data_IF_457289415467
#
_entry.id   IF_457289415467
#
_cell.length_a   1.000
_cell.length_b   1.000
_cell.length_c   1.000
_cell.angle_alpha   90.00
_cell.angle_beta   90.00
_cell.angle_gamma   90.00
#
_symmetry.space_group_name_H-M   'P 1'
#
loop_
_entity.id
_entity.type
_entity.pdbx_description
1 polymer ?
#
# COMPACT_ATOMS: atom_id res chain seq x y z
N UNK A 1 -1.54 24.24 -4.68
CA UNK A 1 -2.58 23.35 -4.55
C UNK A 1 -1.75 21.85 -4.32
N UNK A 2 -0.89 21.64 -4.88
CA UNK A 2 -0.08 19.80 -4.57
C UNK A 2 0.09 20.23 -2.79
N UNK A 3 0.43 21.45 -2.41
CA UNK A 3 1.39 21.72 -1.18
C UNK A 3 0.03 20.96 -0.07
N UNK A 4 -1.15 21.72 -0.24
CA UNK A 4 -2.10 21.91 0.69
C UNK A 4 -3.18 20.31 0.53
N UNK A 5 -2.73 19.17 -0.58
CA UNK A 5 -3.66 18.30 -0.50
C UNK A 5 -3.87 17.23 0.17
N UNK A 6 -2.68 17.57 1.17
CA UNK A 6 -2.75 16.50 2.72
C UNK A 6 -3.55 17.07 3.28
N UNK A 7 -3.79 17.99 3.56
CA UNK A 7 -4.77 18.16 4.64
C UNK A 7 -6.61 18.42 4.07
N UNK A 8 -6.69 18.18 2.88
CA UNK A 8 -7.72 18.20 2.06
C UNK A 8 -8.69 16.41 2.07
N UNK A 9 -7.62 15.60 1.39
CA UNK A 9 -7.75 14.42 0.96
C UNK A 9 -7.23 13.89 2.01
N UNK A 10 -8.38 12.21 2.26
CA UNK A 10 -8.68 11.62 3.06
C UNK A 10 -7.26 10.27 2.59
N UNK A 11 -6.74 9.57 4.04
CA UNK A 11 -6.08 8.68 3.83
C UNK A 11 -6.33 7.41 2.91
N UNK A 12 -7.21 7.07 2.93
CA UNK A 12 -7.99 6.34 1.76
C UNK A 12 -7.47 6.52 0.47
N UNK A 13 -7.03 7.51 0.06
CA UNK A 13 -6.91 8.17 -1.48
C UNK A 13 -5.34 8.58 -1.56
N UNK A 14 -4.96 7.16 -2.17
CA UNK A 14 -3.25 7.14 -2.01
C UNK A 14 -2.13 8.08 -3.69
N UNK A 15 -3.46 7.67 -4.26
CA UNK A 15 -2.72 8.30 -5.43
C UNK A 15 -2.73 9.71 -5.71
N UNK A 16 -1.04 10.57 -6.42
CA UNK A 16 -1.00 11.67 -6.63
C UNK A 16 -0.89 12.96 -5.66
N UNK A 17 -0.83 12.30 -4.15
CA UNK A 17 -0.77 12.94 -3.20
C UNK A 17 0.75 12.95 -2.91
N UNK A 18 1.53 13.91 -2.26
CA UNK A 18 2.88 13.99 -1.99
C UNK A 18 3.06 12.81 -0.31
N UNK A 19 3.77 12.41 -0.91
CA UNK A 19 4.18 11.36 1.04
C UNK A 19 3.44 9.85 0.73
N UNK A 20 1.92 10.03 -0.16
CA UNK A 20 1.84 8.49 -0.01
C UNK A 20 1.93 7.44 -0.89
N UNK A 21 1.24 6.39 -1.15
CA UNK A 21 2.01 5.44 -1.19
C UNK A 21 1.18 4.18 -2.02
N UNK A 22 1.41 3.60 -3.39
CA UNK A 22 0.66 2.47 -3.77
C UNK A 22 0.48 0.87 -2.49
N UNK A 23 1.68 1.20 -2.01
CA UNK A 23 1.58 -0.14 -1.32
C UNK A 23 0.93 -0.13 -0.38
N UNK A 24 0.49 0.78 0.53
CA UNK A 24 -0.38 0.75 1.63
C UNK A 24 -1.57 0.21 1.18
N UNK A 25 -2.36 0.96 -0.13
CA UNK A 25 -3.27 0.30 -0.76
C UNK A 25 -3.31 -1.00 -0.83
N UNK A 26 -2.39 -1.10 -1.41
CA UNK A 26 -2.48 -2.76 -1.58
C UNK A 26 -2.02 -3.92 -0.39
N UNK A 27 -1.29 -3.60 0.91
CA UNK A 27 -0.42 -4.28 1.88
C UNK A 27 -2.17 -4.54 2.79
N UNK A 28 -2.88 -2.70 2.65
CA UNK A 28 -3.92 -2.58 3.42
C UNK A 28 -5.51 -3.64 2.95
N UNK A 29 -5.61 -3.38 1.80
CA UNK A 29 -6.61 -4.44 0.69
C UNK A 29 -6.26 -6.50 1.20
N UNK A 30 -5.25 -6.51 0.66
CA UNK A 30 -4.38 -8.10 1.19
C UNK A 30 -5.02 -8.36 2.91
N UNK A 31 -4.80 -7.55 3.62
CA UNK A 31 -5.16 -7.59 4.91
C UNK A 31 -7.03 -7.66 5.67
N UNK A 32 -7.42 -6.94 4.92
CA UNK A 32 -9.12 -7.18 4.18
C UNK A 32 -9.32 -8.20 3.62
N UNK A 33 -8.57 -8.48 2.85
CA UNK A 33 -8.99 -9.80 2.35
C UNK A 33 -8.83 -10.82 2.83
N UNK A 34 -7.95 -11.28 3.90
CA UNK A 34 -7.60 -12.16 4.37
C UNK A 34 -8.37 -13.06 5.28
N UNK A 35 -8.44 -14.41 4.64
CA UNK A 35 -9.46 -15.13 5.39
C UNK A 35 -10.98 -14.87 4.25
N UNK A 36 -10.94 -14.30 3.32
CA UNK A 36 -12.15 -14.65 2.76
C UNK A 36 -12.84 -15.99 2.31
N UNK A 37 -11.86 -16.60 2.38
CA UNK A 37 -12.28 -18.27 2.30
C UNK A 37 -12.68 -19.35 3.56
N UNK A 38 -12.62 -18.41 4.87
CA UNK A 38 -13.03 -19.13 5.48
C UNK A 38 -14.24 -18.46 6.27
N UNK A 39 -15.48 -19.66 6.35
CA UNK A 39 -16.80 -19.44 6.46
C UNK A 39 -17.35 -19.35 7.96
N UNK A 40 -15.92 -19.34 8.79
CA UNK A 40 -16.46 -19.20 10.15
C UNK A 40 -16.28 -17.43 10.54
N UNK A 41 -15.86 -16.68 9.44
CA UNK A 41 -15.72 -15.32 9.16
C UNK A 41 -16.42 -14.97 9.28
N UNK A 42 -16.72 -13.14 9.86
CA UNK A 42 -18.39 -12.86 9.38
C UNK A 42 -18.59 -12.19 8.04
N UNK A 43 -19.52 -12.51 7.39
CA UNK A 43 -19.87 -12.16 6.12
C UNK A 43 -19.39 -10.67 5.63
N UNK A 44 -18.96 -10.62 4.57
CA UNK A 44 -18.06 -9.42 4.02
C UNK A 44 -17.87 -9.54 2.41
N UNK A 45 -18.10 -8.17 1.78
CA UNK A 45 -17.75 -8.41 0.17
C UNK A 45 -16.18 -7.01 0.13
N UNK A 46 -15.65 -6.97 -0.81
CA UNK A 46 -14.94 -6.14 -1.40
C UNK A 46 -15.99 -5.50 -2.84
N UNK A 47 -16.30 -4.54 -3.25
CA UNK A 47 -16.53 -3.64 -4.41
C UNK A 47 -15.67 -3.58 -5.18
N UNK A 48 -15.19 -3.81 -6.41
CA UNK A 48 -14.43 -3.40 -7.13
C UNK A 48 -15.00 -2.20 -8.12
N UNK A 49 -14.67 -0.97 -8.42
CA UNK A 49 -15.65 -0.29 -9.32
C UNK A 49 -14.64 0.28 -10.29
N UNK A 50 -15.19 0.15 -11.06
CA UNK A 50 -14.66 0.59 -12.68
C UNK A 50 -15.20 1.60 -13.13
N UNK A 51 -14.45 2.99 -13.01
CA UNK A 51 -15.18 4.14 -13.65
C UNK A 51 -15.26 3.99 -15.07
N UNK A 52 -16.09 4.40 -15.80
CA UNK A 52 -16.07 4.89 -17.37
C UNK A 52 -15.65 6.21 -18.01
N UNK A 53 -14.08 6.25 -18.41
CA UNK A 53 -13.00 7.10 -19.05
C UNK A 53 -13.25 8.47 -17.99
N UNK A 54 -12.64 7.37 -16.85
CA UNK A 54 -12.64 8.26 -15.54
C UNK A 54 -12.20 10.03 -15.84
N UNK A 55 -10.85 10.12 -16.71
CA UNK A 55 -10.85 11.80 -17.37
C UNK A 55 -11.33 12.15 -17.79
N UNK A 56 -11.76 11.75 -19.38
CA UNK A 56 -13.15 12.26 -20.14
C UNK A 56 -14.65 12.65 -19.73
N UNK A 57 -14.77 12.17 -18.84
CA UNK A 57 -16.53 11.94 -18.33
C UNK A 57 -17.05 13.32 -17.07
N UNK A 58 -15.85 13.70 -16.11
CA UNK A 58 -15.33 14.77 -15.70
C UNK A 58 -16.65 15.92 -15.90
N UNK A 59 -17.67 16.40 -15.13
CA UNK A 59 -18.24 17.41 -15.35
C UNK A 59 -17.67 18.67 -14.95
N UNK A 60 -17.36 19.75 -15.85
CA UNK A 60 -16.83 21.07 -15.02
C UNK A 60 -17.92 22.15 -14.24
N UNK A 61 -19.05 21.69 -14.20
CA UNK A 61 -19.50 22.44 -13.61
C UNK A 61 -19.72 21.80 -11.92
N UNK A 62 -19.17 20.59 -11.98
CA UNK A 62 -19.05 19.75 -10.75
C UNK A 62 -17.60 20.03 -10.10
N UNK A 63 -16.43 19.97 -11.55
CA UNK A 63 -15.31 20.27 -10.86
C UNK A 63 -15.27 21.72 -9.68
N UNK A 64 -15.85 22.77 -11.04
CA UNK A 64 -16.13 24.45 -10.42
C UNK A 64 -17.13 24.13 -8.89
N UNK A 65 -17.71 23.42 -8.97
CA UNK A 65 -18.52 23.11 -7.56
C UNK A 65 -17.35 22.68 -6.27
N UNK A 66 -16.66 21.54 -6.54
CA UNK A 66 -15.80 21.16 -5.69
C UNK A 66 -14.49 22.55 -5.10
N UNK A 67 -14.19 22.94 -6.70
CA UNK A 67 -12.98 24.24 -5.72
C UNK A 67 -13.77 25.01 -5.17
N UNK A 68 -15.25 25.48 -5.15
CA UNK A 68 -15.56 26.54 -4.19
C UNK A 68 -15.53 25.62 -3.18
N UNK A 69 -16.05 24.51 -3.27
CA UNK A 69 -16.45 24.20 -1.58
C UNK A 69 -15.20 23.94 -0.76
N UNK A 70 -13.68 23.75 -1.27
CA UNK A 70 -12.64 23.99 -0.92
C UNK A 70 -12.15 24.82 -0.85
N UNK A 71 -12.90 25.95 -0.66
CA UNK A 71 -12.67 27.37 -0.85
C UNK A 71 -11.25 28.09 -1.47
N UNK A 72 -11.23 27.09 -2.47
CA UNK A 72 -9.80 27.81 -3.84
C UNK A 72 -10.42 29.51 -3.88
N UNK A 73 -9.31 30.45 -4.12
CA UNK A 73 -9.82 31.65 -4.28
C UNK A 73 -10.06 31.87 -5.89
N UNK A 74 -11.12 32.84 -5.48
CA UNK A 74 -11.88 32.46 -7.09
C UNK A 74 -11.11 33.11 -8.16
N UNK A 75 -10.28 34.05 -8.34
CA UNK A 75 -8.87 34.08 -9.49
C UNK A 75 -8.49 33.00 -9.73
N UNK A 76 -8.19 31.58 -8.71
CA UNK A 76 -7.43 30.83 -8.99
C UNK A 76 -8.95 29.74 -9.80
N UNK A 77 -10.14 29.45 -9.71
CA UNK A 77 -10.79 28.49 -9.83
C UNK A 77 -11.28 29.23 -11.50
N UNK A 78 -11.13 30.79 -11.75
CA UNK A 78 -11.32 30.62 -13.05
C UNK A 78 -10.32 30.99 -14.14
N UNK A 79 -9.22 30.79 -13.61
CA UNK A 79 -8.08 29.95 -14.55
C UNK A 79 -7.57 28.43 -14.67
N UNK A 80 -8.72 27.63 -13.76
CA UNK A 80 -8.99 26.52 -14.03
C UNK A 80 -9.91 26.30 -15.10
N UNK A 81 -11.47 27.00 -14.66
CA UNK A 81 -12.65 26.76 -15.57
C UNK A 81 -11.79 26.80 -16.89
N UNK A 82 -10.72 28.13 -17.29
CA UNK A 82 -10.22 28.22 -18.73
C UNK A 82 -9.50 27.15 -19.17
N UNK A 83 -8.57 26.98 -18.21
CA UNK A 83 -7.58 25.34 -18.45
C UNK A 83 -8.46 24.64 -19.21
N UNK A 84 -9.71 24.05 -18.49
CA UNK A 84 -10.69 23.18 -19.33
C UNK A 84 -11.54 22.80 -19.81
N UNK A 85 -12.03 24.48 -20.24
CA UNK A 85 -13.07 24.85 -20.78
C UNK A 85 -12.29 24.99 -22.09
N UNK A 86 -11.49 25.57 -22.37
CA UNK A 86 -11.11 26.07 -23.55
C UNK A 86 -10.26 24.71 -24.43
N UNK A 87 -10.46 23.62 -24.10
CA UNK A 87 -9.73 22.55 -25.25
C UNK A 87 -10.36 22.26 -26.26
N UNK A 88 -9.45 22.13 -27.30
CA UNK A 88 -10.42 21.52 -28.53
C UNK A 88 -10.05 20.33 -28.86
N UNK A 89 -10.39 19.63 -29.99
CA UNK A 89 -10.19 18.04 -30.03
C UNK A 89 -10.53 18.00 -31.91
N UNK A 90 -9.60 17.31 -32.83
CA UNK A 90 -9.65 17.03 -33.82
C UNK A 90 -9.58 15.68 -34.15
N UNK A 91 -9.90 15.32 -35.17
CA UNK A 91 -9.59 13.77 -35.58
C UNK A 91 -8.60 13.69 -36.59
N UNK A 92 -7.53 12.30 -36.05
CA UNK A 92 -6.33 11.79 -36.89
C UNK A 92 -7.11 10.93 -38.22
N UNK A 93 -7.21 11.15 -38.75
CA UNK A 93 -7.55 10.18 -39.86
C UNK A 93 -6.30 10.56 -41.36
N UNK A 94 -6.31 8.67 -41.04
CA UNK A 94 -4.96 8.24 -41.92
C UNK A 94 -3.73 9.37 -41.94
N UNK A 95 -3.40 9.55 -40.36
CA UNK A 95 -2.23 10.56 -39.90
C UNK A 95 -2.13 12.06 -40.32
N UNK A 96 -3.67 12.67 -41.24
CA UNK A 96 -4.11 13.44 -40.92
C UNK A 96 -4.88 14.63 -40.72
N UNK A 97 -5.18 15.42 -39.37
CA UNK A 97 -5.83 16.34 -38.67
C UNK A 97 -6.79 16.52 -39.07
N UNK A 98 -8.48 16.23 -38.57
CA UNK A 98 -9.11 16.66 -39.25
C UNK A 98 -10.57 17.38 -38.44
N UNK A 99 -10.86 18.63 -38.49
CA UNK A 99 -11.90 19.37 -38.13
C UNK A 99 -11.26 20.10 -36.39
N UNK A 100 -11.79 20.79 -36.07
CA UNK A 100 -11.93 21.22 -34.43
C UNK A 100 -13.25 21.26 -33.64
N UNK A 101 -13.17 20.70 -32.81
CA UNK A 101 -14.80 20.24 -32.44
C UNK A 101 -14.38 21.07 -30.62
N UNK A 102 -15.01 21.90 -29.93
CA UNK A 102 -14.79 21.95 -28.38
C UNK A 102 -14.75 20.81 -27.55
N UNK A 103 -14.56 20.88 -26.60
CA UNK A 103 -14.46 20.23 -25.51
C UNK A 103 -15.92 20.58 -24.61
N UNK A 104 -16.76 19.45 -24.02
CA UNK A 104 -17.76 20.01 -22.98
C UNK A 104 -17.76 19.45 -21.88
N UNK A 105 -16.83 18.31 -21.56
CA UNK A 105 -16.39 17.89 -20.13
C UNK A 105 -15.03 17.19 -20.17
N UNK A 106 -14.62 17.16 -19.06
CA UNK A 106 -12.97 16.01 -19.17
C UNK A 106 -12.15 16.77 -18.57
N UNK A 107 -10.98 16.33 -18.14
CA UNK A 107 -9.35 16.51 -17.56
C UNK A 107 -8.73 16.06 -18.81
N UNK A 108 -7.64 16.93 -19.07
CA UNK A 108 -6.71 16.76 -20.19
C UNK A 108 -6.27 15.87 -19.79
N UNK A 109 -5.76 14.56 -20.10
CA UNK A 109 -4.62 13.45 -20.27
C UNK A 109 -3.39 13.90 -20.44
N UNK A 110 -2.37 13.76 -19.53
CA UNK A 110 -0.79 14.30 -19.74
C UNK A 110 -0.56 15.79 -19.37
N UNK A 111 -2.22 16.34 -18.61
CA UNK A 111 -1.97 18.02 -18.58
C UNK A 111 -1.57 17.43 -17.01
N UNK A 112 0.01 18.37 -16.22
CA UNK A 112 0.34 18.16 -14.77
C UNK A 112 -0.73 18.22 -13.83
N UNK A 113 -1.82 19.17 -14.00
CA UNK A 113 -3.18 19.50 -13.06
C UNK A 113 -3.87 18.57 -12.98
N UNK A 114 -4.08 17.78 -13.94
CA UNK A 114 -5.76 17.05 -14.24
C UNK A 114 -5.48 16.11 -12.97
N UNK A 115 -4.50 15.24 -12.64
CA UNK A 115 -4.35 14.29 -11.80
C UNK A 115 -4.93 15.22 -10.36
N UNK A 116 -4.31 15.60 -10.16
CA UNK A 116 -4.58 16.54 -8.69
C UNK A 116 -6.23 16.78 -8.87
N UNK A 117 -6.71 17.62 -9.85
CA UNK A 117 -8.34 18.20 -9.97
C UNK A 117 -8.75 16.55 -9.73
N UNK A 118 -8.59 15.56 -10.37
CA UNK A 118 -9.24 14.19 -10.38
C UNK A 118 -8.87 13.96 -8.83
N UNK A 119 -8.13 14.61 -8.16
CA UNK A 119 -8.10 13.76 -7.04
C UNK A 119 -8.68 14.42 -5.87
N UNK A 120 -9.24 15.88 -6.25
CA UNK A 120 -10.40 16.50 -5.72
C UNK A 120 -11.49 16.21 -5.87
N UNK A 121 -12.12 15.84 -7.18
CA UNK A 121 -13.30 15.31 -7.18
C UNK A 121 -13.27 13.93 -6.71
N UNK A 122 -13.08 12.78 -6.37
CA UNK A 122 -12.78 11.65 -5.88
C UNK A 122 -12.68 11.97 -4.17
N UNK A 123 -12.61 13.05 -3.71
CA UNK A 123 -12.07 13.02 -2.45
C UNK A 123 -14.40 13.58 -1.86
N UNK A 124 -14.95 13.93 -2.66
CA UNK A 124 -16.06 14.09 -2.97
C UNK A 124 -16.94 12.23 -2.87
N UNK A 125 -16.72 11.75 -3.22
CA UNK A 125 -16.84 10.20 -3.45
C UNK A 125 -16.70 9.59 -1.75
N UNK A 126 -15.51 9.63 -1.06
CA UNK A 126 -15.43 9.93 -0.20
C UNK A 126 -15.80 10.39 1.07
N UNK A 127 -16.39 11.31 0.83
CA UNK A 127 -17.38 12.19 2.38
C UNK A 127 -18.21 11.90 1.41
N UNK A 128 -19.10 12.01 0.91
CA UNK A 128 -20.94 11.27 0.61
C UNK A 128 -21.02 9.91 0.69
N UNK A 129 -20.00 9.37 0.70
CA UNK A 129 -19.82 7.93 1.75
C UNK A 129 -20.02 7.71 2.59
N UNK A 130 -19.01 8.69 2.95
CA UNK A 130 -18.68 8.57 4.44
C UNK A 130 -19.94 9.66 5.36
N UNK A 131 -20.62 10.56 4.80
CA UNK A 131 -22.08 10.74 5.39
C UNK A 131 -22.85 10.19 5.52
N UNK A 132 -23.01 9.11 4.43
CA UNK A 132 -24.32 7.71 4.36
C UNK A 132 -24.12 7.04 5.13
N UNK A 133 -22.78 6.65 5.41
CA UNK A 133 -22.52 5.50 6.38
C UNK A 133 -23.13 5.88 7.98
N UNK A 134 -22.95 7.19 8.26
CA UNK A 134 -23.46 7.38 9.47
C UNK A 134 -24.65 8.01 9.83
N UNK A 135 -25.30 8.36 8.46
CA UNK A 135 -26.52 8.84 8.13
C UNK A 135 -28.12 7.33 8.39
N UNK A 136 -27.27 6.31 7.72
CA UNK A 136 -28.18 5.21 7.24
C UNK A 136 -28.18 4.05 8.49
N UNK A 137 -28.46 3.85 9.64
CA UNK A 137 -28.30 3.24 10.82
C UNK A 137 -28.41 1.44 10.64
N UNK A 138 -28.85 1.33 9.36
CA UNK A 138 -28.59 -0.25 8.54
C UNK A 138 -27.34 -0.87 7.97
N UNK A 139 -26.44 0.91 7.78
CA UNK A 139 -25.38 -0.11 7.30
C UNK A 139 -24.14 -0.55 8.33
N UNK A 140 -23.75 -1.54 7.76
CA UNK A 140 -22.82 -2.35 8.42
C UNK A 140 -21.26 -2.43 7.66
N UNK A 141 -19.96 -1.74 8.63
CA UNK A 141 -18.57 -1.95 8.07
C UNK A 141 -18.31 -3.22 7.97
N UNK A 142 -17.53 -3.33 6.91
CA UNK A 142 -16.80 -4.71 6.58
C UNK A 142 -15.77 -4.99 7.95
N UNK A 143 -15.34 -6.20 8.03
CA UNK A 143 -15.01 -6.83 9.16
C UNK A 143 -13.66 -5.89 9.32
N UNK A 144 -13.20 -5.43 10.77
CA UNK A 144 -11.71 -5.05 11.00
C UNK A 144 -11.86 -3.56 10.61
N UNK A 145 -12.99 -2.73 9.68
CA UNK A 145 -13.07 -1.75 9.21
C UNK A 145 -13.69 -0.67 10.38
N UNK A 146 -14.76 -0.63 10.87
CA UNK A 146 -15.49 0.05 12.02
C UNK A 146 -14.51 0.83 12.74
N UNK A 147 -13.52 0.73 13.48
CA UNK A 147 -12.97 1.69 14.37
C UNK A 147 -11.99 2.23 13.34
N UNK A 148 -11.71 2.51 12.25
CA UNK A 148 -11.23 2.84 11.52
C UNK A 148 -11.39 3.89 10.49
N UNK A 149 -13.36 3.50 10.81
CA UNK A 149 -13.51 4.35 9.23
C UNK A 149 -13.42 4.13 8.03
N UNK A 150 -12.75 2.91 7.51
CA UNK A 150 -12.08 2.07 6.43
C UNK A 150 -13.37 1.93 5.78
N UNK A 151 -14.06 2.93 4.98
CA UNK A 151 -14.59 2.38 3.73
C UNK A 151 -14.57 2.34 2.29
N UNK A 152 -13.19 2.99 1.91
CA UNK A 152 -13.02 2.57 0.64
C UNK A 152 -11.33 2.61 0.21
N UNK A 153 -10.89 2.35 -0.84
CA UNK A 153 -9.44 2.51 -0.92
C UNK A 153 -9.12 3.02 -2.06
N UNK A 154 -9.00 4.45 -2.35
CA UNK A 154 -9.05 4.73 -3.98
C UNK A 154 -7.32 5.45 -3.98
N UNK A 155 -7.08 4.97 -5.67
CA UNK A 155 -6.14 5.28 -6.50
C UNK A 155 -6.32 5.33 -7.57
N UNK A 156 -6.70 6.72 -8.00
CA UNK A 156 -7.30 7.57 -8.95
C UNK A 156 -8.45 6.82 -9.16
N UNK A 157 -9.07 6.46 -10.59
CA UNK A 157 -9.90 5.62 -10.81
C UNK A 157 -9.85 3.95 -10.38
N UNK A 158 -9.19 3.64 -9.80
CA UNK A 158 -8.94 2.18 -9.00
C UNK A 158 -9.58 2.59 -7.66
N UNK A 159 -11.04 2.24 -7.53
CA UNK A 159 -11.40 2.18 -6.41
C UNK A 159 -12.01 0.75 -5.83
N UNK A 160 -11.70 0.58 -4.60
CA UNK A 160 -12.36 -0.53 -3.77
C UNK A 160 -12.95 0.08 -2.77
N UNK A 161 -14.14 -1.02 -2.45
CA UNK A 161 -15.03 -0.35 -1.39
C UNK A 161 -15.41 -1.56 -0.74
N UNK A 162 -15.65 -1.24 0.57
CA UNK A 162 -15.86 -2.45 1.28
C UNK A 162 -17.15 -2.33 2.37
N UNK A 163 -17.72 -2.94 3.01
CA UNK A 163 -18.58 -3.31 3.63
C UNK A 163 -19.26 -4.49 4.23
N UNK A 164 -19.92 -4.70 5.23
CA UNK A 164 -20.73 -6.21 5.32
C UNK A 164 -21.27 -6.63 3.82
N UNK A 165 -21.10 -8.56 3.76
CA UNK A 165 -21.89 -8.75 2.41
C UNK A 165 -23.81 -8.63 3.28
N UNK A 166 -24.51 -8.01 2.93
CA UNK A 166 -25.91 -7.74 2.97
C UNK A 166 -26.46 -6.33 2.33
N UNK A 167 -27.75 -6.50 1.79
CA UNK A 167 -28.82 -5.77 1.23
C UNK A 167 -28.42 -4.45 1.55
N UNK A 168 -28.93 -4.24 3.31
CA UNK A 168 -28.95 -3.18 3.66
C UNK A 168 -27.14 -1.82 3.39
N UNK A 169 -26.46 -2.66 3.50
CA UNK A 169 -24.96 -2.43 3.14
C UNK A 169 -25.09 -1.83 1.94
N UNK A 170 -25.43 -2.61 0.87
CA UNK A 170 -25.23 -2.79 -0.12
C UNK A 170 -25.84 -1.60 -1.19
N UNK A 171 -27.19 -1.16 -0.76
CA UNK A 171 -28.06 -0.35 -0.61
C UNK A 171 -27.51 0.94 -0.82
N UNK A 172 -26.53 1.65 0.05
CA UNK A 172 -25.68 2.51 0.66
C UNK A 172 -25.19 3.06 -0.13
N UNK A 173 -24.11 1.76 -0.64
CA UNK A 173 -23.24 1.80 -1.53
C UNK A 173 -23.25 2.38 -2.73
N UNK A 174 -24.61 1.48 -3.61
CA UNK A 174 -25.33 1.69 -5.07
C UNK A 174 -26.10 3.06 -4.76
N UNK A 175 -26.23 3.36 -3.73
CA UNK A 175 -27.11 4.61 -3.48
C UNK A 175 -26.26 5.79 -3.64
N UNK A 176 -25.49 5.85 -3.48
CA UNK A 176 -24.24 6.27 -3.35
C UNK A 176 -23.48 6.70 -4.70
N UNK A 177 -23.12 5.66 -5.34
CA UNK A 177 -22.26 5.26 -6.73
C UNK A 177 -23.60 5.80 -7.46
N UNK A 178 -24.98 6.05 -7.68
CA UNK A 178 -25.64 6.53 -8.48
C UNK A 178 -25.71 7.88 -8.17
N UNK A 179 -25.66 8.70 -7.27
CA UNK A 179 -26.17 9.75 -6.56
C UNK A 179 -24.53 10.76 -7.23
N UNK A 180 -23.27 9.89 -6.92
CA UNK A 180 -22.00 10.80 -7.30
C UNK A 180 -21.53 10.71 -9.11
N UNK A 181 -22.13 9.83 -9.14
CA UNK A 181 -22.30 9.53 -10.97
C UNK A 181 -23.45 10.81 -11.80
N UNK A 182 -24.17 10.97 -11.39
CA UNK A 182 -25.28 12.12 -11.37
C UNK A 182 -24.51 13.39 -11.04
N UNK A 183 -23.94 13.15 -10.34
CA UNK A 183 -22.93 15.24 -9.77
C UNK A 183 -22.26 14.79 -10.70
N UNK A 184 -21.04 13.92 -10.77
CA UNK A 184 -19.81 14.10 -10.91
C UNK A 184 -19.54 14.00 -12.27
N UNK A 185 -20.42 13.18 -13.45
CA UNK A 185 -20.56 12.60 -14.90
C UNK A 185 -19.88 11.41 -14.63
N UNK A 186 -18.94 11.01 -13.01
CA UNK A 186 -18.54 9.46 -12.91
C UNK A 186 -19.14 8.59 -13.34
N UNK A 187 -19.75 8.05 -14.70
CA UNK A 187 -20.56 6.75 -14.54
C UNK A 187 -19.36 5.54 -14.01
N UNK A 188 -20.34 4.44 -13.54
CA UNK A 188 -20.04 3.41 -13.06
C UNK A 188 -20.06 2.38 -14.30
N UNK A 189 -18.85 1.07 -14.30
CA UNK A 189 -19.13 0.62 -15.92
C UNK A 189 -19.56 -1.14 -14.97
N UNK A 190 -21.17 -1.71 -14.73
CA UNK A 190 -21.19 -3.07 -14.34
C UNK A 190 -20.87 -4.01 -14.62
N UNK A 191 -20.38 -4.02 -16.17
CA UNK A 191 -19.86 -5.02 -16.72
C UNK A 191 -18.10 -5.20 -16.26
N UNK A 192 -17.25 -4.15 -16.24
CA UNK A 192 -16.29 -4.02 -15.49
C UNK A 192 -15.64 -4.07 -14.03
N UNK A 193 -16.74 -3.64 -13.17
CA UNK A 193 -17.29 -3.53 -12.00
C UNK A 193 -17.50 -4.97 -11.44
N UNK A 194 -17.12 -5.88 -10.03
CA UNK A 194 -16.83 -6.87 -9.58
C UNK A 194 -17.45 -6.78 -8.10
N UNK A 195 -18.27 -7.65 -7.43
CA UNK A 195 -18.25 -7.79 -6.05
C UNK A 195 -17.84 -9.25 -5.98
N UNK A 196 -16.29 -8.75 -4.45
CA UNK A 196 -15.88 -10.41 -4.50
C UNK A 196 -16.17 -10.68 -3.00
N UNK A 197 -17.37 -11.67 -3.00
CA UNK A 197 -18.17 -12.01 -1.60
C UNK A 197 -17.06 -13.10 -0.74
N UNK A 198 -17.01 -12.69 0.50
CA UNK A 198 -16.70 -13.81 1.28
C UNK A 198 -17.08 -15.04 1.53
N UNK A 199 -16.77 -16.18 1.97
CA UNK A 199 -16.97 -17.85 1.89
C UNK A 199 -18.27 -17.51 2.08
N UNK A 200 -18.26 -17.27 3.76
CA UNK A 200 -19.73 -16.70 4.79
C UNK A 200 -21.00 -16.47 3.99
N UNK A 201 -20.64 -15.02 2.99
CA UNK A 201 -21.62 -14.82 2.67
C UNK A 201 -21.77 -14.97 1.05
N UNK A 202 -21.89 -16.44 0.78
CA UNK A 202 -21.63 -17.20 -0.29
C UNK A 202 -23.65 -17.66 -0.34
N UNK A 203 -24.67 -17.74 0.89
CA UNK A 203 -25.95 -17.59 1.35
C UNK A 203 -26.65 -16.46 0.33
N UNK A 204 -26.42 -15.38 0.31
CA UNK A 204 -27.33 -14.05 0.14
C UNK A 204 -26.36 -13.63 -1.85
N UNK A 205 -25.64 -14.36 -1.70
CA UNK A 205 -25.02 -14.09 -3.33
C UNK A 205 -25.78 -13.76 -4.14
N UNK A 206 -26.74 -14.82 -4.52
CA UNK A 206 -27.80 -14.15 -5.71
C UNK A 206 -28.36 -12.94 -5.75
N UNK A 207 -29.31 -12.64 -4.46
CA UNK A 207 -29.82 -11.40 -4.23
C UNK A 207 -28.92 -10.47 -4.14
N UNK A 208 -27.67 -10.42 -3.26
CA UNK A 208 -27.01 -9.23 -4.02
C UNK A 208 -26.14 -9.12 -5.06
N UNK A 209 -26.31 -10.00 -5.92
CA UNK A 209 -25.55 -9.88 -7.31
C UNK A 209 -26.50 -8.92 -8.41
N UNK A 210 -27.82 -9.36 -8.28
CA UNK A 210 -29.24 -9.09 -8.81
C UNK A 210 -29.95 -7.97 -8.25
N UNK A 211 -29.21 -7.38 -7.05
CA UNK A 211 -29.89 -6.18 -6.34
C UNK A 211 -28.50 -4.85 -7.05
N UNK A 212 -27.25 -5.67 -7.15
CA UNK A 212 -26.12 -4.46 -7.21
C UNK A 212 -25.84 -4.07 -8.65
N UNK A 213 -26.10 -5.33 -9.47
CA UNK A 213 -26.27 -5.67 -10.56
C UNK A 213 -24.41 -5.43 -11.68
N UNK A 214 -23.24 -5.85 -10.51
CA UNK A 214 -22.37 -6.14 -10.78
C UNK A 214 -21.86 -7.50 -11.00
N UNK A 215 -20.95 -7.84 -11.84
CA UNK A 215 -20.17 -9.18 -11.82
C UNK A 215 -19.72 -10.32 -10.42
N UNK A 216 -20.14 -11.20 -10.59
CA UNK A 216 -18.93 -11.49 -9.50
C UNK A 216 -17.83 -11.80 -9.61
N UNK A 217 -16.57 -11.34 -8.62
CA UNK A 217 -15.18 -11.22 -9.11
C UNK A 217 -14.70 -12.79 -8.15
N UNK A 218 -13.61 -13.15 -8.72
CA UNK A 218 -13.39 -14.46 -7.90
C UNK A 218 -11.76 -13.78 -7.28
N UNK A 219 -11.08 -14.18 -6.25
CA UNK A 219 -9.68 -13.87 -5.91
C UNK A 219 -8.77 -15.15 -6.54
N UNK A 220 -7.91 -15.02 -6.87
CA UNK A 220 -7.28 -14.04 -6.86
C UNK A 220 -7.35 -12.75 -8.06
N UNK A 221 -7.62 -11.70 -7.44
CA UNK A 221 -8.22 -10.41 -8.67
C UNK A 221 -7.25 -9.09 -9.07
N UNK A 222 -6.94 -9.19 -10.05
CA UNK A 222 -6.07 -7.92 -10.74
C UNK A 222 -6.46 -6.71 -9.91
N UNK A 223 -5.42 -5.75 -9.25
CA UNK A 223 -5.83 -4.45 -8.90
C UNK A 223 -4.54 -3.44 -8.83
N UNK A 224 -4.33 -2.91 -9.10
CA UNK A 224 -3.05 -1.94 -9.25
C UNK A 224 -1.83 -2.66 -10.09
N UNK A 225 -2.50 -3.54 -10.90
CA UNK A 225 -0.94 -4.19 -11.80
C UNK A 225 -0.43 -5.67 -10.94
N UNK A 226 -0.93 -5.79 -9.56
CA UNK A 226 -0.73 -7.03 -8.79
C UNK A 226 -2.13 -7.92 -8.44
N UNK A 227 -1.80 -9.27 -8.40
CA UNK A 227 -2.85 -9.65 -7.78
C UNK A 227 -3.46 -9.64 -6.02
N UNK A 228 -4.55 -9.47 -6.03
CA UNK A 228 -4.80 -9.30 -4.57
C UNK A 228 -5.50 -10.86 -4.41
N UNK A 229 -4.40 -11.79 -3.15
CA UNK A 229 -4.93 -12.70 -2.65
C UNK A 229 -5.52 -13.13 -1.40
N UNK A 230 -6.65 -13.91 -1.05
CA UNK A 230 -6.80 -14.26 0.76
C UNK A 230 -5.63 -15.36 0.81
N UNK A 231 -5.05 -15.26 0.14
CA UNK A 231 -3.71 -17.21 0.18
C UNK A 231 -2.66 -16.51 -0.02
N UNK A 232 -2.10 -17.77 -0.10
CA UNK A 232 -0.30 -17.53 -0.34
C UNK A 232 -0.02 -17.43 -2.27
N UNK A 233 0.48 -16.74 -2.77
CA UNK A 233 0.81 -16.23 -3.81
C UNK A 233 1.14 -17.40 -4.86
N UNK A 234 0.53 -18.08 -5.51
CA UNK A 234 1.13 -19.84 -6.38
C UNK A 234 1.85 -18.95 -7.58
N UNK A 235 2.10 -20.05 -7.73
CA UNK A 235 2.83 -19.81 -9.23
C UNK A 235 1.94 -19.28 -10.92
N UNK A 236 0.73 -19.88 -10.23
CA UNK A 236 0.40 -19.58 -11.60
C UNK A 236 -0.27 -17.78 -10.95
N UNK A 237 -0.66 -17.28 -9.79
CA UNK A 237 -0.72 -15.80 -9.47
C UNK A 237 0.52 -14.97 -10.28
N UNK A 238 2.20 -15.85 -10.36
CA UNK A 238 2.65 -15.00 -10.59
C UNK A 238 3.32 -14.92 -11.88
N UNK A 239 2.14 -15.28 -12.99
CA UNK A 239 2.47 -15.80 -14.77
C UNK A 239 2.71 -14.54 -14.81
N UNK A 240 1.96 -13.66 -14.75
CA UNK A 240 1.87 -11.91 -15.54
C UNK A 240 3.83 -11.34 -15.18
N UNK A 241 4.12 -11.50 -14.13
CA UNK A 241 5.14 -11.15 -13.95
C UNK A 241 6.21 -11.70 -14.56
N UNK A 242 6.03 -13.51 -15.14
CA UNK A 242 6.99 -14.49 -15.91
C UNK A 242 7.21 -13.73 -17.16
N UNK A 243 5.65 -13.68 -17.41
CA UNK A 243 5.35 -13.32 -19.18
C UNK A 243 6.33 -11.82 -19.27
N UNK A 244 5.86 -11.26 -18.33
CA UNK A 244 6.63 -9.72 -18.73
C UNK A 244 8.11 -10.04 -19.19
N UNK A 245 8.96 -10.73 -18.32
CA UNK A 245 10.25 -10.59 -18.41
C UNK A 245 10.37 -11.52 -19.72
N UNK A 246 9.82 -12.41 -19.88
CA UNK A 246 9.95 -13.37 -21.06
C UNK A 246 9.92 -12.31 -22.49
N UNK A 247 8.44 -11.50 -22.66
CA UNK A 247 8.44 -10.45 -23.37
C UNK A 247 9.16 -9.73 -23.92
N UNK A 248 10.17 -9.11 -22.61
CA UNK A 248 10.94 -7.96 -22.66
C UNK A 248 12.49 -9.43 -23.40
N UNK A 249 12.76 -10.33 -22.95
CA UNK A 249 14.17 -10.47 -23.58
C UNK A 249 13.16 -11.37 -24.83
N UNK A 250 12.27 -12.09 -25.56
CA UNK A 250 11.79 -12.49 -26.26
C UNK A 250 11.99 -10.91 -27.51
N UNK A 251 11.64 -9.83 -27.15
CA UNK A 251 11.54 -8.62 -27.76
C UNK A 251 13.26 -8.38 -27.94
N UNK A 252 14.53 -9.00 -27.26
CA UNK A 252 15.82 -8.46 -27.73
C UNK A 252 16.56 -9.51 -28.20
N UNK A 253 16.22 -10.54 -28.69
CA UNK A 253 16.51 -11.80 -29.38
C UNK A 253 16.83 -11.72 -30.74
N UNK A 254 16.59 -10.38 -31.43
CA UNK A 254 16.98 -10.13 -32.79
C UNK A 254 18.06 -9.06 -32.42
N UNK A 255 18.28 -8.48 -32.00
CA UNK A 255 19.55 -7.57 -31.94
C UNK A 255 20.75 -7.73 -31.60
N UNK A 256 21.19 -9.05 -31.96
CA UNK A 256 22.44 -9.80 -31.70
C UNK A 256 23.68 -9.05 -30.50
N UNK A 257 22.89 -9.28 -29.24
CA UNK A 257 23.92 -8.40 -29.21
C UNK A 257 25.01 -8.83 -27.59
N UNK A 258 26.46 -7.68 -27.61
CA UNK A 258 27.17 -8.64 -26.99
C UNK A 258 26.80 -8.70 -25.74
N UNK A 259 27.69 -9.72 -24.73
CA UNK A 259 27.72 -9.66 -23.39
C UNK A 259 27.64 -8.70 -22.19
N UNK A 260 28.31 -7.79 -22.97
CA UNK A 260 27.98 -6.11 -22.51
C UNK A 260 26.85 -5.70 -22.59
N UNK A 261 26.25 -5.72 -23.65
CA UNK A 261 24.89 -5.38 -24.06
C UNK A 261 23.98 -5.94 -23.01
N UNK A 262 24.13 -7.40 -22.96
CA UNK A 262 23.05 -8.37 -22.22
C UNK A 262 23.24 -8.04 -20.94
N UNK A 263 24.72 -7.48 -20.31
CA UNK A 263 24.94 -7.25 -18.58
C UNK A 263 24.22 -5.60 -18.85
N UNK A 264 23.82 -4.84 -19.33
CA UNK A 264 23.55 -3.77 -19.52
C UNK A 264 22.00 -3.67 -19.66
N UNK A 265 21.40 -4.48 -20.45
CA UNK A 265 19.69 -4.47 -20.25
C UNK A 265 19.63 -5.31 -19.01
N UNK A 266 20.15 -6.15 -18.16
CA UNK A 266 19.95 -7.21 -16.91
C UNK A 266 19.75 -5.31 -15.98
N UNK A 267 20.90 -5.06 -16.47
CA UNK A 267 20.91 -3.94 -14.87
C UNK A 267 19.89 -2.99 -15.01
N UNK A 268 19.64 -2.31 -16.20
CA UNK A 268 18.72 -1.30 -16.58
C UNK A 268 17.28 -1.61 -16.23
N UNK A 269 17.24 -2.58 -16.96
CA UNK A 269 15.63 -3.40 -17.03
C UNK A 269 15.18 -4.45 -16.28
N UNK A 270 15.89 -5.89 -16.61
CA UNK A 270 15.40 -6.87 -16.01
C UNK A 270 15.38 -7.11 -14.50
N UNK A 271 16.64 -6.33 -13.59
CA UNK A 271 16.94 -6.34 -12.36
C UNK A 271 15.60 -5.78 -11.33
N UNK A 272 15.00 -4.36 -12.73
CA UNK A 272 14.05 -3.82 -12.02
C UNK A 272 13.00 -4.14 -12.18
N UNK A 273 12.51 -5.21 -13.20
CA UNK A 273 11.01 -5.64 -13.57
C UNK A 273 10.05 -6.08 -12.65
N UNK A 274 10.94 -6.80 -11.55
CA UNK A 274 10.18 -7.46 -10.17
C UNK A 274 10.20 -7.07 -9.40
N UNK A 275 10.81 -5.49 -8.99
CA UNK A 275 10.89 -4.75 -7.66
C UNK A 275 9.58 -4.38 -7.33
N UNK A 276 8.37 -3.99 -8.38
CA UNK A 276 7.15 -3.86 -8.31
C UNK A 276 6.23 -4.69 -7.28
N UNK A 277 6.71 -5.52 -7.73
CA UNK A 277 5.87 -7.06 -6.85
C UNK A 277 6.68 -7.37 -5.84
N UNK A 278 7.76 -7.47 -5.51
CA UNK A 278 8.42 -7.57 -4.88
C UNK A 278 8.73 -6.30 -3.16
N UNK A 279 8.27 -5.22 -3.91
CA UNK A 279 7.68 -4.11 -2.93
C UNK A 279 6.28 -4.52 -2.10
N UNK A 280 5.08 -5.34 -2.15
CA UNK A 280 4.10 -5.77 -2.15
C UNK A 280 4.05 -7.18 -1.55
N UNK A 281 5.12 -7.86 -2.16
CA UNK A 281 5.00 -9.45 -1.79
C UNK A 281 6.22 -10.07 -1.39
N UNK A 282 6.28 -11.01 -0.33
CA UNK A 282 7.49 -11.79 -0.12
C UNK A 282 6.85 -12.81 -1.18
N UNK A 283 7.69 -12.61 -2.00
CA UNK A 283 8.01 -13.79 -3.61
C UNK A 283 8.25 -15.15 -3.51
N UNK A 284 7.55 -16.02 -4.14
CA UNK A 284 7.30 -17.20 -3.35
C UNK A 284 9.03 -17.86 -4.13
N UNK A 285 9.91 -18.73 -3.26
CA UNK A 285 11.36 -19.24 -3.72
C UNK A 285 11.49 -19.62 -5.10
N UNK A 286 10.36 -20.54 -5.66
CA UNK A 286 10.07 -21.03 -6.57
C UNK A 286 9.87 -19.92 -7.86
N UNK A 287 9.31 -19.16 -7.82
CA UNK A 287 9.87 -17.84 -8.82
C UNK A 287 10.70 -16.70 -9.03
N UNK A 288 11.59 -16.88 -7.86
CA UNK A 288 12.51 -16.00 -7.79
C UNK A 288 13.24 -16.76 -8.62
N UNK A 289 13.47 -18.25 -8.19
CA UNK A 289 14.16 -19.56 -8.90
C UNK A 289 14.08 -19.38 -10.58
N UNK A 290 12.82 -19.03 -10.47
CA UNK A 290 12.43 -19.14 -12.25
C UNK A 290 12.82 -17.85 -13.07
N UNK A 291 12.70 -16.68 -12.48
CA UNK A 291 12.89 -15.29 -13.14
C UNK A 291 14.58 -15.37 -13.25
N UNK A 292 15.32 -16.10 -12.20
CA UNK A 292 16.88 -15.95 -11.69
C UNK A 292 17.20 -16.84 -13.56
N UNK A 293 17.13 -18.15 -13.79
CA UNK A 293 16.87 -18.85 -14.54
C UNK A 293 17.03 -18.51 -15.98
N UNK A 294 15.75 -17.43 -15.88
CA UNK A 294 15.38 -17.15 -17.34
C UNK A 294 16.11 -15.90 -17.57
N UNK A 295 17.11 -15.18 -16.56
CA UNK A 295 17.62 -13.81 -16.58
C UNK A 295 19.40 -14.61 -16.94
N UNK A 296 19.80 -15.72 -16.36
CA UNK A 296 20.81 -16.42 -16.50
C UNK A 296 21.00 -17.03 -17.72
N UNK A 297 19.71 -17.48 -18.43
CA UNK A 297 19.97 -17.87 -19.93
C UNK A 297 19.89 -16.55 -20.97
N UNK A 298 19.38 -15.66 -20.26
CA UNK A 298 19.97 -14.64 -21.40
C UNK A 298 21.02 -13.79 -21.53
N UNK A 299 21.33 -13.80 -20.52
CA UNK A 299 22.90 -13.36 -20.07
C UNK A 299 24.15 -14.33 -20.77
N UNK A 300 24.01 -15.49 -20.73
CA UNK A 300 25.22 -16.61 -21.25
C UNK A 300 25.02 -16.88 -22.34
N UNK A 301 23.00 -17.28 -22.72
CA UNK A 301 22.84 -18.25 -24.07
C UNK A 301 22.54 -16.92 -25.21
N UNK A 302 21.79 -16.20 -24.72
CA UNK A 302 21.63 -14.76 -25.74
C UNK A 302 20.74 -15.53 -26.41
N UNK A 303 20.56 -14.92 -28.07
CA UNK A 303 19.97 -15.31 -28.75
C UNK A 303 20.20 -16.92 -29.88
N UNK A 304 21.21 -17.05 -29.77
CA UNK A 304 22.08 -18.15 -30.34
C UNK A 304 21.46 -19.30 -29.15
N UNK A 305 20.75 -19.40 -28.14
CA UNK A 305 20.61 -20.66 -27.43
C UNK A 305 21.46 -21.52 -27.07
N UNK A 306 23.02 -21.60 -27.52
CA UNK A 306 24.39 -21.80 -27.42
C UNK A 306 25.28 -21.22 -26.05
N UNK A 307 25.61 -22.18 -25.10
CA UNK A 307 26.57 -21.54 -23.91
C UNK A 307 26.03 -22.29 -23.08
N UNK A 308 26.89 -22.06 -22.00
CA UNK A 308 26.41 -22.81 -20.18
C UNK A 308 26.75 -21.69 -19.49
N UNK A 309 26.26 -21.75 -18.26
CA UNK A 309 26.75 -20.77 -17.01
C UNK A 309 27.94 -20.96 -16.72
N UNK A 310 28.83 -20.05 -16.93
CA UNK A 310 30.37 -20.44 -16.63
C UNK A 310 30.53 -20.00 -14.92
N UNK A 311 29.92 -19.15 -14.47
CA UNK A 311 30.16 -18.67 -13.27
C UNK A 311 28.50 -18.98 -12.38
N UNK A 312 28.71 -18.90 -10.96
CA UNK A 312 27.66 -19.39 -10.40
C UNK A 312 26.86 -17.76 -9.95
N UNK A 313 25.25 -18.09 -9.53
CA UNK A 313 24.39 -16.45 -9.90
C UNK A 313 25.11 -15.52 -8.95
N UNK A 314 25.15 -16.63 -7.39
CA UNK A 314 25.50 -15.71 -6.41
C UNK A 314 26.89 -14.36 -6.81
N UNK A 315 28.14 -15.39 -6.84
CA UNK A 315 28.99 -14.69 -7.60
C UNK A 315 28.94 -13.49 -8.54
N UNK A 316 28.12 -13.61 -9.57
CA UNK A 316 27.70 -12.97 -10.74
C UNK A 316 26.99 -11.90 -9.75
N UNK A 317 26.21 -11.90 -8.75
CA UNK A 317 25.21 -10.94 -7.73
C UNK A 317 26.21 -9.97 -7.19
N UNK A 318 27.63 -9.97 -6.69
CA UNK A 318 28.60 -9.64 -5.99
C UNK A 318 28.73 -7.89 -6.55
N UNK A 319 29.13 -7.18 -6.02
CA UNK A 319 29.14 -6.17 -6.09
C UNK A 319 30.79 -6.20 -7.44
N UNK A 320 31.19 -5.22 -8.46
CA UNK A 320 31.97 -5.52 -9.32
C UNK A 320 33.33 -5.04 -8.63
N UNK A 321 33.25 -4.55 -7.45
CA UNK A 321 34.49 -4.26 -6.78
C UNK A 321 35.05 -5.87 -5.61
N UNK A 322 33.82 -6.50 -5.72
CA UNK A 322 34.45 -7.91 -5.47
C UNK A 322 34.47 -8.85 -6.47
N UNK A 323 34.28 -8.44 -7.78
CA UNK A 323 34.71 -9.13 -9.28
C UNK A 323 33.38 -9.49 -9.62
N UNK A 324 32.00 -9.58 -9.40
CA UNK A 324 31.05 -9.75 -9.61
C UNK A 324 30.72 -8.84 -10.66
N UNK A 325 28.88 -8.93 -11.09
CA UNK A 325 29.07 -7.98 -12.43
C UNK A 325 27.42 -7.31 -11.76
N UNK A 326 27.37 -7.08 -10.43
CA UNK A 326 27.14 -6.14 -9.63
C UNK A 326 25.61 -6.07 -9.90
N UNK A 327 24.86 -7.27 -10.34
CA UNK A 327 23.17 -7.54 -10.65
C UNK A 327 22.94 -7.85 -8.73
N UNK A 328 21.81 -7.06 -8.38
CA UNK A 328 21.10 -7.38 -7.55
C UNK A 328 20.18 -8.65 -7.46
N UNK A 329 21.00 -9.54 -6.33
CA UNK A 329 19.67 -10.22 -5.86
C UNK A 329 18.20 -10.25 -5.84
N UNK A 330 17.54 -11.62 -6.80
CA UNK A 330 15.93 -11.13 -6.17
C UNK A 330 15.45 -11.42 -4.96
N UNK A 331 16.92 -11.92 -4.11
CA UNK A 331 15.76 -12.21 -3.20
C UNK A 331 16.32 -11.04 -1.75
N UNK A 332 17.47 -10.72 -2.32
CA UNK A 332 17.75 -9.58 -1.39
C UNK A 332 16.82 -8.55 -1.48
N UNK A 333 16.74 -8.27 -2.53
CA UNK A 333 15.99 -7.17 -2.88
C UNK A 333 14.71 -7.68 -2.21
N UNK A 334 14.21 -8.38 -2.83
CA UNK A 334 12.73 -8.80 -1.95
C UNK A 334 12.27 -8.27 -0.57
N UNK A 335 13.80 -8.83 -0.31
CA UNK A 335 13.71 -8.96 1.46
C UNK A 335 13.91 -7.14 2.08
N UNK A 336 14.73 -6.59 1.37
CA UNK A 336 15.15 -5.15 1.60
C UNK A 336 13.50 -4.12 1.13
N UNK A 337 13.49 -4.48 -0.13
CA UNK A 337 11.67 -3.61 0.07
C UNK A 337 10.90 -4.28 1.26
N UNK A 338 10.85 -5.23 1.20
CA UNK A 338 9.22 -5.52 2.76
C UNK A 338 9.97 -4.92 3.83
N UNK A 339 11.14 -4.87 4.07
CA UNK A 339 12.40 -4.08 5.30
C UNK A 339 11.54 -2.91 5.51
N UNK A 340 11.52 -1.80 4.77
CA UNK A 340 10.85 -0.94 4.36
C UNK A 340 9.36 -0.45 4.91
N UNK A 341 8.72 -1.39 5.13
CA UNK A 341 7.71 -1.66 5.38
C UNK A 341 7.43 -1.67 6.84
N UNK A 342 8.38 -2.25 7.59
CA UNK A 342 8.27 -2.64 9.02
C UNK A 342 9.34 -1.34 9.35
N UNK A 343 10.15 -0.76 9.01
CA UNK A 343 10.32 0.46 8.86
C UNK A 343 9.59 1.66 9.45
N UNK A 344 8.60 1.50 8.54
CA UNK A 344 7.19 2.16 8.72
C UNK A 344 6.69 2.30 9.72
N UNK A 345 6.71 0.91 10.52
CA UNK A 345 5.61 0.69 11.67
C UNK A 345 6.60 1.20 12.50
N UNK A 346 7.51 1.11 12.56
CA UNK A 346 8.65 1.97 13.81
C UNK A 346 8.78 3.63 13.93
N UNK A 347 8.11 4.36 12.72
CA UNK A 347 8.21 5.74 12.50
C UNK A 347 7.18 6.18 13.39
N UNK A 348 7.23 7.45 14.01
CA UNK A 348 6.38 7.56 14.93
C UNK A 348 4.99 8.70 14.28
N UNK A 349 5.58 9.52 13.26
CA UNK A 349 5.45 10.29 12.06
C UNK A 349 4.52 9.77 10.90
N UNK A 350 4.17 8.62 10.87
CA UNK A 350 4.16 7.50 10.14
C UNK A 350 2.89 7.88 9.54
N UNK A 351 1.93 8.56 8.48
CA UNK A 351 0.91 9.10 7.80
C UNK A 351 0.39 7.63 7.12
N UNK A 352 -0.04 6.70 7.32
CA UNK A 352 -0.29 5.33 6.32
C UNK A 352 -1.35 5.01 6.84
N UNK A 353 -2.24 4.97 6.03
CA UNK A 353 -3.63 3.79 6.71
C UNK A 353 -3.21 2.09 7.01
N UNK A 354 -2.82 2.14 5.88
CA UNK A 354 -1.70 0.42 6.35
C UNK A 354 -1.43 0.63 8.11
N UNK A 355 -0.17 1.18 8.06
CA UNK A 355 0.02 1.32 9.41
C UNK A 355 -0.70 1.48 10.71
N UNK A 356 -1.39 2.26 10.31
CA UNK A 356 -2.69 2.67 11.29
C UNK A 356 -3.22 1.61 11.25
N UNK A 357 -3.45 0.69 10.41
CA UNK A 357 -4.37 -0.15 10.49
C UNK A 357 -3.53 -1.66 11.13
N UNK A 358 -2.47 -1.63 10.89
CA UNK A 358 -1.61 -2.52 11.25
C UNK A 358 -1.72 -2.61 12.88
N UNK A 359 -0.78 -1.21 13.24
CA UNK A 359 -1.00 -0.39 14.83
C UNK A 359 -2.44 -1.13 15.83
N UNK A 360 -3.67 -0.72 15.02
CA UNK A 360 -4.82 -0.96 15.57
C UNK A 360 -5.08 -2.13 15.53
N UNK A 361 -4.88 -3.27 14.12
CA UNK A 361 -5.65 -4.57 14.46
C UNK A 361 -4.94 -5.88 14.77
N UNK A 362 -3.47 -5.80 14.52
CA UNK A 362 -2.49 -6.71 14.49
C UNK A 362 -1.67 -6.15 16.05
N UNK A 363 -0.47 -5.67 16.01
CA UNK A 363 0.18 -5.10 17.12
C UNK A 363 -0.69 -4.48 18.18
N UNK A 364 -1.82 -3.62 18.66
CA UNK A 364 -2.49 -3.73 19.61
C UNK A 364 -2.01 -2.67 20.10
N UNK A 365 -2.09 -3.49 21.67
CA UNK A 365 -0.94 -2.60 22.48
C UNK A 365 0.42 -2.90 23.02
N UNK A 366 0.95 -3.97 21.78
CA UNK A 366 2.30 -4.50 21.84
C UNK A 366 2.94 -3.62 20.59
N UNK A 367 4.38 -3.72 20.39
CA UNK A 367 5.10 -3.61 19.53
C UNK A 367 5.90 -4.40 18.75
N UNK A 368 6.42 -3.87 17.53
CA UNK A 368 6.96 -4.27 16.24
C UNK A 368 7.49 -5.23 17.22
N UNK A 369 8.35 -5.14 18.26
CA UNK A 369 9.51 -5.92 18.81
C UNK A 369 8.73 -7.04 19.61
N UNK A 370 7.98 -6.72 20.42
CA UNK A 370 7.49 -7.62 21.47
C UNK A 370 6.13 -8.53 20.58
N UNK A 371 5.96 -8.21 20.00
CA UNK A 371 4.70 -9.31 19.02
C UNK A 371 5.44 -10.21 18.28
N UNK A 372 4.71 -11.49 19.00
CA UNK A 372 4.93 -12.65 18.97
C UNK A 372 3.85 -13.91 18.23
N UNK A 373 3.17 -12.65 17.81
CA UNK A 373 1.68 -13.34 17.22
C UNK A 373 1.68 -14.01 15.69
N UNK A 374 1.09 -15.32 15.09
CA UNK A 374 1.25 -15.87 14.09
C UNK A 374 -0.03 -15.82 13.51
N UNK A 375 -1.01 -14.62 14.23
CA UNK A 375 -2.15 -14.66 13.24
C UNK A 375 -2.13 -13.45 12.24
N UNK A 376 -2.84 -13.48 11.10
CA UNK A 376 -3.19 -12.78 10.39
C UNK A 376 -2.84 -12.75 8.62
N UNK A 377 -2.68 -11.72 7.70
CA UNK A 377 -2.72 -12.65 6.44
C UNK A 377 -1.49 -13.55 6.29
N UNK A 378 -1.49 -13.54 5.07
CA UNK A 378 -0.21 -14.72 4.76
C UNK A 378 1.40 -13.62 4.58
N UNK A 379 0.69 -12.40 4.14
CA UNK A 379 2.00 -11.52 3.24
C UNK A 379 2.24 -11.16 5.18
N UNK A 380 1.62 -10.56 5.82
CA UNK A 380 1.85 -9.99 7.46
C UNK A 380 2.53 -11.26 7.79
N UNK A 381 2.30 -12.16 8.14
CA UNK A 381 3.25 -13.39 8.68
C UNK A 381 4.78 -13.90 7.99
N UNK A 382 4.70 -13.75 7.12
CA UNK A 382 5.70 -13.38 6.10
C UNK A 382 6.91 -11.84 6.21
N UNK A 383 6.33 -11.10 6.32
CA UNK A 383 7.10 -10.21 6.77
C UNK A 383 7.34 -9.95 8.02
N UNK A 384 6.93 -10.35 9.12
CA UNK A 384 6.86 -10.46 10.33
C UNK A 384 8.61 -10.85 10.50
N UNK A 385 8.74 -12.14 9.77
CA UNK A 385 9.84 -13.01 9.92
C UNK A 385 11.24 -11.82 9.16
N UNK A 386 11.12 -10.96 8.71
CA UNK A 386 11.75 -9.87 8.54
C UNK A 386 12.55 -8.85 9.79
N UNK A 387 11.49 -9.13 10.77
CA UNK A 387 12.12 -8.47 12.03
C UNK A 387 13.75 -8.55 12.57
N UNK A 388 13.83 -9.68 12.67
CA UNK A 388 15.51 -10.41 13.21
C UNK A 388 16.61 -9.03 12.26
N UNK A 389 16.27 -8.82 10.88
CA UNK A 389 17.16 -8.12 10.28
C UNK A 389 16.85 -6.73 10.13
N UNK A 390 15.66 -6.17 10.30
CA UNK A 390 15.64 -4.84 10.72
C UNK A 390 16.18 -4.80 12.70
N UNK A 391 16.18 -5.36 13.47
CA UNK A 391 16.79 -4.99 14.31
C UNK A 391 18.10 -5.06 14.57
N UNK A 392 18.91 -5.88 13.45
CA UNK A 392 20.42 -5.61 13.33
C UNK A 392 20.70 -4.72 12.66
N UNK A 393 20.26 -3.73 12.11
CA UNK A 393 20.32 -2.68 11.10
C UNK A 393 19.60 -1.45 11.98
N UNK A 394 18.97 -1.22 12.87
CA UNK A 394 18.13 0.00 13.46
C UNK A 394 19.32 -0.15 14.76
N UNK A 395 19.87 1.53 15.30
CA UNK A 395 20.30 1.86 15.91
C UNK A 395 19.19 2.95 16.28
N UNK A 396 19.30 3.17 17.96
CA UNK A 396 18.24 3.75 19.24
C UNK A 396 18.99 5.32 19.33
N UNK A 397 18.85 6.16 19.41
CA UNK A 397 19.05 7.28 20.09
C UNK A 397 17.79 7.86 20.71
N UNK A 398 18.19 8.23 22.53
CA UNK A 398 16.74 8.24 22.99
C UNK A 398 17.16 9.96 23.23
N UNK A 399 15.46 10.19 22.63
CA UNK A 399 15.74 11.79 22.61
C UNK A 399 15.06 12.12 24.37
N UNK A 400 13.67 12.98 23.96
CA UNK A 400 12.68 13.28 25.26
C UNK A 400 12.23 12.00 25.86
N UNK A 401 12.18 10.82 25.14
CA UNK A 401 11.61 9.62 25.61
C UNK A 401 10.16 9.82 25.28
N UNK A 402 9.73 10.89 24.47
CA UNK A 402 8.25 10.91 24.37
C UNK A 402 7.35 9.67 23.30
N UNK A 403 8.59 9.17 22.44
CA UNK A 403 7.91 8.42 21.37
C UNK A 403 8.46 7.18 21.64
N UNK A 404 9.10 6.89 22.43
CA UNK A 404 9.57 5.12 23.07
C UNK A 404 8.18 4.86 23.94
N UNK A 405 8.17 3.38 23.38
CA UNK A 405 7.66 2.73 24.71
C UNK A 405 8.69 1.96 25.75
N UNK A 406 8.37 2.13 26.98
CA UNK A 406 9.45 1.79 27.83
C UNK A 406 9.92 0.26 28.11
N UNK A 407 8.60 -0.42 28.14
CA UNK A 407 9.14 -1.46 27.99
C UNK A 407 9.33 -2.58 26.81
N UNK A 408 8.49 -1.91 26.18
CA UNK A 408 8.47 -2.57 24.48
C UNK A 408 9.47 -2.46 23.55
N UNK A 409 9.77 -1.19 23.57
CA UNK A 409 10.88 -0.53 22.32
C UNK A 409 12.07 -0.92 22.62
N UNK A 410 13.05 -0.97 21.76
CA UNK A 410 14.62 -1.98 21.91
C UNK A 410 15.22 0.10 21.70
N UNK A 411 15.22 0.67 23.12
CA UNK A 411 16.09 2.01 23.73
C UNK A 411 16.87 1.48 24.48
N UNK A 412 17.41 0.07 24.87
CA UNK A 412 18.08 -0.40 25.84
C UNK A 412 18.83 -1.46 24.92
N UNK A 413 20.33 -1.75 25.07
CA UNK A 413 21.07 -2.64 24.88
C UNK A 413 20.73 -4.08 24.57
N UNK A 414 20.16 -4.28 26.20
CA UNK A 414 19.35 -6.03 26.48
C UNK A 414 18.09 -5.96 25.22
N UNK A 415 17.54 -5.05 24.57
CA UNK A 415 16.39 -5.16 23.65
C UNK A 415 14.93 -4.58 24.54
N UNK A 416 13.93 -5.16 24.24
CA UNK A 416 12.93 -4.53 24.99
C UNK A 416 12.93 -5.38 26.26
N UNK A 417 12.68 -4.27 27.55
CA UNK A 417 13.13 -4.64 28.95
C UNK A 417 11.86 -5.70 29.22
N UNK A 418 10.40 -5.57 28.84
CA UNK A 418 9.83 -6.80 29.05
C UNK A 418 10.15 -8.11 29.13
N UNK A 419 10.45 -8.18 27.57
CA UNK A 419 11.33 -9.80 27.69
C UNK A 419 12.01 -10.27 28.28
N UNK A 420 13.07 -9.13 28.46
CA UNK A 420 14.40 -9.89 29.41
C UNK A 420 14.08 -9.65 30.65
N UNK A 421 13.27 -8.43 31.74
CA UNK A 421 12.67 -8.37 32.66
C UNK A 421 11.01 -8.54 33.05
N UNK A 422 10.45 -9.46 32.90
CA UNK A 422 9.13 -9.31 32.75
C UNK A 422 8.52 -8.95 33.90
N UNK A 423 8.98 -8.79 35.42
CA UNK A 423 8.56 -8.19 36.50
C UNK A 423 8.53 -6.25 36.47
N UNK A 424 9.17 -6.28 35.65
CA UNK A 424 9.75 -5.08 35.41
C UNK A 424 8.57 -3.70 35.40
N UNK A 425 6.96 -4.17 34.98
CA UNK A 425 6.09 -3.12 35.17
C UNK A 425 5.32 -3.59 36.23
N UNK A 426 5.33 -4.65 37.01
CA UNK A 426 5.17 -4.56 38.87
C UNK A 426 6.22 -4.11 39.49
N UNK A 427 7.57 -3.95 39.57
CA UNK A 427 8.25 -3.53 40.54
C UNK A 427 8.48 -1.91 40.60
N UNK A 428 7.93 -1.34 39.14
CA UNK A 428 8.27 -0.13 39.05
C UNK A 428 7.06 0.63 39.47
N UNK A 429 5.69 0.50 39.51
CA UNK A 429 4.54 0.41 39.32
C UNK A 429 4.17 1.13 37.82
N UNK A 430 5.45 1.31 36.88
CA UNK A 430 4.95 1.49 36.19
C UNK A 430 4.08 0.66 34.93
N UNK A 431 3.14 0.87 34.46
CA UNK A 431 2.21 0.18 32.88
C UNK A 431 2.97 -0.12 31.84
N UNK A 432 2.77 -1.04 31.25
CA UNK A 432 3.05 -2.19 30.40
C UNK A 432 3.46 -0.95 29.00
N UNK A 433 2.57 0.21 28.76
CA UNK A 433 2.32 1.05 27.71
C UNK A 433 2.79 2.60 28.14
N UNK A 434 3.44 2.80 28.91
CA UNK A 434 4.51 3.30 29.48
C UNK A 434 5.05 3.91 28.67
N UNK A 435 5.68 5.52 28.69
CA UNK A 435 6.77 6.05 27.45
C UNK A 435 7.70 5.81 28.28
N UNK A 436 8.52 6.10 27.47
CA UNK A 436 10.16 6.34 27.94
C UNK A 436 10.37 7.49 29.27
N UNK A 437 9.72 8.91 28.51
CA UNK A 437 9.43 10.25 29.02
C UNK A 437 9.47 9.76 30.71
N UNK A 438 8.68 8.82 30.55
CA UNK A 438 8.11 8.60 32.29
C UNK A 438 9.11 8.44 33.45
N UNK A 439 10.32 7.85 32.85
CA UNK A 439 11.76 7.53 33.56
C UNK A 439 12.85 8.82 32.92
N UNK A 440 12.66 9.99 32.55
CA UNK A 440 13.24 10.68 31.93
C UNK A 440 12.26 12.23 32.63
N UNK A 441 13.37 13.13 33.63
CA UNK A 441 13.03 14.41 33.85
C UNK A 441 14.29 14.95 34.21
N UNK A 442 14.25 16.36 33.32
CA UNK A 442 15.43 17.42 33.16
C UNK A 442 16.13 16.57 32.61
N UNK A 443 16.21 16.04 31.58
CA UNK A 443 17.57 15.17 30.41
C UNK A 443 17.98 14.39 31.65
N UNK A 444 17.53 13.89 32.63
CA UNK A 444 17.81 12.77 33.65
C UNK A 444 17.31 11.57 33.85
N UNK A 445 18.02 10.31 34.06
CA UNK A 445 17.17 8.85 34.08
C UNK A 445 16.48 9.49 35.69
N UNK A 446 15.34 9.05 35.59
CA UNK A 446 14.64 9.48 37.21
C UNK A 446 13.72 7.92 37.33
N UNK A 447 14.04 7.04 38.07
CA UNK A 447 13.38 6.07 38.01
C UNK A 447 12.60 5.67 39.39
N UNK A 448 11.54 5.00 39.69
CA UNK A 448 10.61 4.92 40.63
C UNK A 448 11.72 3.96 41.58
N UNK A 449 11.56 4.15 42.98
CA UNK A 449 12.26 3.30 44.25
C UNK A 449 11.94 2.19 44.01
N UNK A 450 13.06 0.79 43.84
CA UNK A 450 13.14 -0.36 43.50
C UNK A 450 13.50 -1.13 44.47
N UNK A 451 13.21 -1.83 45.02
CA UNK A 451 13.31 -2.55 46.60
C UNK A 451 14.78 -3.25 45.72
N UNK A 452 14.40 -4.16 44.46
CA UNK A 452 15.13 -5.04 43.68
C UNK A 452 16.51 -4.76 43.70
N UNK A 453 17.67 -5.27 43.68
CA UNK A 453 18.93 -5.14 43.42
C UNK A 453 19.86 -5.77 41.93
N UNK A 454 18.92 -6.47 41.36
CA UNK A 454 19.10 -7.21 40.10
C UNK A 454 18.57 -6.29 39.30
N UNK A 455 17.43 -5.61 39.20
CA UNK A 455 16.40 -4.87 38.49
C UNK A 455 17.46 -3.39 38.43
N UNK A 456 17.53 -3.07 40.05
CA UNK A 456 18.76 -1.64 39.78
C UNK A 456 19.73 -1.44 39.05
N UNK A 457 20.54 -2.80 38.66
CA UNK A 457 22.04 -2.65 37.59
C UNK A 457 21.40 -2.71 36.15
N UNK A 458 19.59 -2.39 35.54
CA UNK A 458 19.09 -2.55 34.69
C UNK A 458 18.64 -1.40 34.50
N UNK A 459 19.18 -0.05 35.59
CA UNK A 459 18.83 1.10 35.16
C UNK A 459 19.94 1.54 34.68
N UNK A 460 19.39 2.31 33.73
CA UNK A 460 21.06 2.96 32.50
C UNK A 460 21.62 3.86 33.64
N UNK A 461 22.74 3.11 33.72
CA UNK A 461 24.06 4.61 34.57
C UNK A 461 24.19 5.60 33.52
N UNK A 462 23.98 7.00 34.39
CA UNK A 462 23.74 8.18 33.80
C UNK A 462 24.68 8.47 33.03
N UNK A 463 25.49 8.15 32.17
CA UNK A 463 26.39 7.76 30.93
C UNK A 463 25.68 7.86 29.61
N UNK A 464 24.45 7.47 29.47
CA UNK A 464 23.69 7.37 28.50
C UNK A 464 22.55 8.25 28.45
N UNK A 465 23.09 9.57 28.75
CA UNK A 465 21.96 10.73 29.14
C UNK A 465 21.68 11.02 27.78
N UNK A 466 20.09 10.73 27.93
CA UNK A 466 18.84 11.62 26.82
C UNK A 466 19.42 12.84 26.66
N UNK A 467 20.44 13.79 25.35
CA UNK A 467 20.41 15.33 24.99
C UNK A 467 19.19 15.71 24.92
N UNK A 468 19.34 16.61 25.14
CA UNK A 468 18.15 17.52 24.97
C UNK A 468 17.84 18.08 23.84
N UNK A 469 16.86 18.19 23.02
CA UNK A 469 16.65 18.50 21.67
C UNK A 469 16.98 20.13 21.86
N UNK A 470 17.98 20.32 20.75
CA UNK A 470 18.83 21.74 20.62
C UNK A 470 17.77 22.66 19.44
#
# INVERSE_FOLDING_TARGET
MQSILHLLIDYSQNAFVPGRSISDNILLAQELLAGYNQAKLPPRCTIKVDIQKAYDSVDWDFLTAVLKLFEFPAQFIGWIEQCVSTASFSISLNGSIYGFFPGARGLRQGDPMSPYLFVLIMEIWHTLLHFRVHTVPSFQFHWKCKEQQILDLCFADDVLVFCKADIPSISVIKDTLCEFAELSGLKVNPHKSQIILSRAAQQDKQQILEFLGFQEGCLPVRYLGVPLSASRLTIADCKPLIDKLETRIAGWNHLNLTFAGRVQLIRSVLNTLHSYWASVFILPKGIIKILEAKIRKFLWQGSTGRGYAKVAWEQICRPKEEGGLGFRSIMIMNQALMLKHLWKLIQPDSESIWVNWILHYRLRKTTLWTFTGSTGSWGWKKMIKLKPFLKRGTHYRVGDGSTFKLWQDIWHEQGPLCLSHPEGPQLTGLPLDALLSSVIQHGQWSWPAISDAEFNEVIPTATDTPKQPG
#
